data_IF_903189961908
#
_entry.id   IF_903189961908
#
_cell.length_a   1.000
_cell.length_b   1.000
_cell.length_c   1.000
_cell.angle_alpha   90.00
_cell.angle_beta   90.00
_cell.angle_gamma   90.00
#
_symmetry.space_group_name_H-M   'P 1'
#
loop_
_entity.id
_entity.type
_entity.pdbx_description
1 polymer ?
#
# COMPACT_ATOMS: atom_id res chain seq x y z
N UNK A 1 5.22 2.49 24.56
CA UNK A 1 5.91 1.21 25.81
C UNK A 1 5.85 0.11 25.54
N UNK A 2 4.37 -1.14 25.60
CA UNK A 2 4.47 -2.13 25.17
C UNK A 2 5.59 -2.37 23.83
N UNK A 3 5.34 -2.09 23.32
CA UNK A 3 5.64 -2.25 21.70
C UNK A 3 7.26 -2.61 21.90
N UNK A 4 7.86 -1.07 22.45
CA UNK A 4 8.92 -1.32 22.89
C UNK A 4 9.99 -2.37 23.31
N UNK A 5 9.36 -2.63 24.37
CA UNK A 5 9.83 -4.08 25.42
C UNK A 5 9.58 -5.20 24.40
N UNK A 6 8.99 -5.42 23.36
CA UNK A 6 8.48 -6.44 22.19
C UNK A 6 9.60 -6.34 21.40
N UNK A 7 10.13 -5.35 20.75
CA UNK A 7 11.21 -4.95 20.04
C UNK A 7 12.11 -5.02 20.76
N UNK A 8 13.13 -4.68 21.76
CA UNK A 8 13.99 -5.21 22.51
C UNK A 8 14.33 -6.24 22.77
N UNK A 9 13.21 -7.23 23.84
CA UNK A 9 12.77 -8.50 23.28
C UNK A 9 13.44 -9.50 21.96
N UNK A 10 12.84 -9.07 21.11
CA UNK A 10 13.18 -9.20 19.53
C UNK A 10 14.86 -9.61 19.23
N UNK A 11 15.51 -7.91 19.89
CA UNK A 11 16.88 -8.41 19.39
C UNK A 11 17.86 -9.34 20.35
N UNK A 12 17.83 -10.05 21.29
CA UNK A 12 17.97 -10.85 22.04
C UNK A 12 17.51 -12.61 22.10
N UNK A 13 16.17 -12.81 21.67
CA UNK A 13 16.37 -14.10 21.21
C UNK A 13 16.36 -14.72 20.23
N UNK A 14 16.32 -15.61 20.29
CA UNK A 14 16.48 -16.73 19.53
C UNK A 14 16.23 -16.33 17.60
N UNK A 15 17.14 -16.88 16.09
CA UNK A 15 16.96 -16.43 15.27
C UNK A 15 15.29 -16.57 14.67
N UNK A 16 15.35 -17.99 15.23
CA UNK A 16 13.54 -18.39 14.95
C UNK A 16 12.49 -17.57 15.44
N UNK A 17 12.81 -17.58 16.24
CA UNK A 17 11.57 -16.69 17.53
C UNK A 17 11.80 -15.56 17.04
N UNK A 18 12.40 -14.30 16.46
CA UNK A 18 12.38 -12.88 16.07
C UNK A 18 11.32 -12.51 15.29
N UNK A 19 10.98 -13.16 14.40
CA UNK A 19 9.90 -12.37 13.59
C UNK A 19 8.82 -12.75 14.48
N UNK A 20 8.24 -14.00 14.94
CA UNK A 20 7.17 -13.70 15.84
C UNK A 20 7.21 -12.73 17.18
N UNK A 21 7.92 -12.10 17.61
CA UNK A 21 8.21 -11.53 19.22
C UNK A 21 7.84 -10.15 18.15
N UNK A 22 8.87 -10.01 16.72
CA UNK A 22 8.75 -8.33 15.78
C UNK A 22 7.43 -7.96 15.64
N UNK A 23 6.92 -9.33 15.36
CA UNK A 23 5.25 -9.17 14.71
C UNK A 23 4.75 -8.93 16.13
N UNK A 24 4.71 -9.59 16.91
CA UNK A 24 3.79 -9.07 18.28
C UNK A 24 3.96 -7.90 18.84
N UNK A 25 5.24 -7.33 18.91
CA UNK A 25 5.65 -5.93 18.98
C UNK A 25 4.65 -4.91 18.23
N UNK A 26 4.41 -5.24 17.38
CA UNK A 26 3.46 -4.39 15.95
C UNK A 26 2.09 -4.63 16.55
N UNK A 27 1.71 -5.85 16.90
CA UNK A 27 0.05 -5.71 17.22
C UNK A 27 -0.09 -5.19 18.57
N UNK A 28 0.90 -5.44 19.38
CA UNK A 28 1.17 -4.47 20.59
C UNK A 28 0.48 -2.78 20.04
N UNK A 29 1.34 -2.70 19.38
CA UNK A 29 1.32 -1.17 19.51
C UNK A 29 0.19 -0.81 18.13
N UNK A 30 -0.36 -1.42 17.48
CA UNK A 30 -1.50 -1.12 17.01
C UNK A 30 -2.61 -1.38 18.01
N UNK A 31 -2.89 -1.81 18.41
CA UNK A 31 -3.91 -1.81 19.90
C UNK A 31 -3.86 -0.78 20.61
N UNK A 32 -2.78 -0.39 21.42
CA UNK A 32 -1.91 0.54 22.16
C UNK A 32 -2.48 1.81 21.23
N UNK A 33 -2.54 2.14 19.90
CA UNK A 33 -2.68 2.83 18.75
C UNK A 33 -4.30 3.32 18.76
N UNK A 34 -4.48 2.12 18.87
CA UNK A 34 -6.33 1.84 18.62
C UNK A 34 -7.26 2.40 20.51
N UNK A 35 -6.52 1.99 20.76
CA UNK A 35 -7.08 2.92 22.55
C UNK A 35 -6.82 3.88 23.11
N UNK A 36 -5.73 4.60 22.49
CA UNK A 36 -5.49 5.87 23.04
C UNK A 36 -6.11 6.97 22.40
N UNK A 37 -6.14 6.74 20.91
CA UNK A 37 -7.08 7.75 20.25
C UNK A 37 -8.80 7.85 20.20
N UNK A 38 -9.39 7.33 21.56
CA UNK A 38 -10.86 7.20 21.79
C UNK A 38 -11.19 8.80 22.68
N UNK A 39 -10.02 8.93 23.62
CA UNK A 39 -10.36 10.17 24.61
C UNK A 39 -10.13 11.58 24.73
N UNK A 40 -9.15 12.27 23.09
CA UNK A 40 -8.82 13.28 23.57
C UNK A 40 -9.51 14.27 22.09
N UNK A 41 -9.82 15.09 22.19
CA UNK A 41 -9.83 16.34 21.19
C UNK A 41 -8.81 17.14 20.74
N UNK A 42 -7.82 16.70 19.48
CA UNK A 42 -7.31 16.60 19.00
C UNK A 42 -7.16 17.82 18.35
N UNK A 43 -6.25 19.10 18.46
CA UNK A 43 -6.45 20.18 17.55
C UNK A 43 -5.20 19.35 16.75
N UNK A 44 -5.73 19.32 15.31
CA UNK A 44 -5.32 18.57 14.16
C UNK A 44 -5.55 19.39 12.41
N UNK A 45 -4.50 19.80 12.28
CA UNK A 45 -4.51 20.55 11.04
C UNK A 45 -4.39 18.90 9.85
N UNK A 46 -5.71 19.13 9.06
CA UNK A 46 -6.16 17.89 7.88
C UNK A 46 -5.04 17.77 6.59
N UNK A 47 -4.49 19.39 6.08
CA UNK A 47 -3.77 19.23 5.45
C UNK A 47 -2.38 18.44 6.01
N UNK A 48 -1.88 18.76 7.09
CA UNK A 48 -0.70 18.71 7.57
C UNK A 48 -0.55 16.72 7.69
N UNK A 49 -1.94 16.67 8.63
CA UNK A 49 -1.83 14.93 8.52
C UNK A 49 -1.68 14.23 7.12
N UNK A 50 -2.46 14.96 5.95
CA UNK A 50 -2.59 14.44 5.00
C UNK A 50 -1.07 14.63 4.15
N UNK A 51 -0.43 15.27 4.12
CA UNK A 51 0.82 15.75 3.18
C UNK A 51 1.58 14.76 4.11
N UNK A 52 2.22 14.62 5.70
CA UNK A 52 3.19 13.86 6.78
C UNK A 52 2.87 12.46 5.96
N UNK A 53 1.34 11.58 5.73
CA UNK A 53 1.12 10.49 5.08
C UNK A 53 1.53 9.99 3.88
N UNK A 54 0.92 10.84 3.04
CA UNK A 54 1.59 11.42 1.75
C UNK A 54 3.59 10.99 1.99
N UNK A 55 4.04 11.36 2.52
CA UNK A 55 5.53 11.46 2.51
C UNK A 55 5.81 10.12 3.24
N UNK A 56 5.23 9.22 4.27
CA UNK A 56 5.78 8.06 4.14
C UNK A 56 5.68 6.78 2.92
N UNK A 57 4.06 7.18 2.15
CA UNK A 57 4.15 6.54 0.87
C UNK A 57 5.38 6.66 -0.10
N UNK A 58 5.47 7.77 -0.15
CA UNK A 58 7.08 8.38 -0.65
C UNK A 58 8.26 7.63 -0.66
N UNK A 59 8.56 7.92 0.38
CA UNK A 59 9.71 6.90 1.72
C UNK A 59 9.45 5.40 1.07
N UNK A 60 8.19 5.03 1.57
CA UNK A 60 7.92 3.33 0.99
C UNK A 60 7.91 2.95 -0.38
N UNK A 61 7.57 3.91 -1.48
CA UNK A 61 8.03 3.46 -3.23
C UNK A 61 9.58 3.61 -3.26
N UNK A 62 10.13 4.73 -2.58
CA UNK A 62 11.13 4.74 -3.06
C UNK A 62 12.63 4.29 -2.47
N UNK A 63 12.22 3.58 -1.31
CA UNK A 63 12.87 2.27 -0.74
C UNK A 63 12.92 0.88 -1.23
N UNK A 64 11.71 0.53 -1.77
CA UNK A 64 11.28 -0.47 -2.56
C UNK A 64 11.85 -0.91 -4.37
N UNK A 65 11.77 0.97 -4.98
CA UNK A 65 12.75 1.05 -6.08
C UNK A 65 14.26 0.64 -5.99
N UNK A 66 15.18 1.11 -5.02
CA UNK A 66 16.37 0.92 -4.39
C UNK A 66 16.13 -0.57 -4.49
N UNK A 67 15.67 -1.04 -3.59
CA UNK A 67 15.93 -2.80 -3.57
C UNK A 67 15.82 -3.52 -4.41
N UNK A 68 14.60 -2.75 -5.49
CA UNK A 68 15.33 -2.91 -6.88
C UNK A 68 16.13 -2.77 -7.85
N UNK A 69 16.11 -1.68 -7.58
CA UNK A 69 17.43 -1.38 -8.54
C UNK A 69 18.78 -1.86 -7.78
N UNK A 70 18.94 -2.00 -7.00
CA UNK A 70 20.29 -3.37 -6.00
C UNK A 70 20.29 -4.31 -6.53
N UNK A 71 19.36 -4.94 -6.45
CA UNK A 71 19.02 -6.43 -6.97
C UNK A 71 19.24 -6.82 -8.80
N UNK A 72 19.02 -5.78 -9.36
CA UNK A 72 19.14 -5.98 -10.83
C UNK A 72 20.62 -5.11 -11.33
N UNK A 73 21.66 -4.70 -10.25
CA UNK A 73 22.68 -4.37 -10.07
C UNK A 73 23.74 -5.11 -10.55
N UNK A 74 23.59 -6.25 -10.81
CA UNK A 74 24.33 -7.98 -10.83
C UNK A 74 24.83 -8.04 -12.24
N UNK A 75 26.07 -8.30 -12.22
CA UNK A 75 26.72 -8.57 -13.69
C UNK A 75 25.76 -9.62 -14.61
N UNK A 76 24.82 -9.88 -14.87
CA UNK A 76 24.12 -10.37 -15.44
C UNK A 76 23.10 -9.71 -16.15
N UNK A 77 22.94 -9.70 -17.13
CA UNK A 77 22.62 -8.60 -17.99
C UNK A 77 21.38 -10.00 -19.09
N UNK A 78 20.03 -9.97 -18.76
CA UNK A 78 19.43 -10.33 -19.53
C UNK A 78 17.86 -9.68 -20.36
N UNK A 79 17.22 -10.12 -21.02
CA UNK A 79 16.05 -9.81 -21.27
C UNK A 79 14.70 -9.54 -20.11
N UNK A 80 15.26 -11.13 -19.82
CA UNK A 80 14.01 -11.19 -18.98
C UNK A 80 13.98 -10.13 -17.62
N UNK A 81 15.21 -9.94 -16.86
CA UNK A 81 15.44 -8.81 -16.40
C UNK A 81 15.24 -7.60 -16.59
N UNK A 82 15.45 -7.12 -17.80
CA UNK A 82 15.18 -5.63 -18.32
C UNK A 82 13.41 -5.73 -18.27
N UNK A 83 12.87 -6.70 -18.66
CA UNK A 83 10.87 -6.84 -19.09
C UNK A 83 10.64 -6.64 -17.29
N UNK A 84 11.38 -7.33 -16.40
CA UNK A 84 10.88 -7.53 -15.00
C UNK A 84 11.26 -5.97 -14.40
N UNK A 85 12.02 -5.58 -14.68
CA UNK A 85 12.62 -3.87 -13.95
C UNK A 85 11.76 -2.82 -14.24
N UNK A 86 11.75 -3.10 -15.94
CA UNK A 86 10.81 -1.68 -16.45
C UNK A 86 9.14 -2.51 -15.54
N UNK A 87 8.49 -3.54 -15.48
CA UNK A 87 7.61 -4.12 -15.23
C UNK A 87 7.08 -3.26 -13.57
N UNK A 88 8.30 -3.80 -12.81
CA UNK A 88 8.72 -3.12 -11.39
C UNK A 88 8.56 -2.30 -11.05
N UNK A 89 9.19 -1.15 -11.75
CA UNK A 89 8.99 0.32 -12.18
C UNK A 89 7.85 1.02 -12.33
N UNK A 90 7.27 0.09 -13.37
CA UNK A 90 5.94 0.56 -13.53
C UNK A 90 4.96 0.57 -12.40
N UNK A 91 5.01 -0.84 -12.03
CA UNK A 91 4.16 -1.11 -10.88
C UNK A 91 3.70 -0.10 -9.96
N UNK A 92 5.41 0.15 -9.01
CA UNK A 92 5.70 1.61 -8.60
C UNK A 92 5.04 2.67 -9.00
N UNK A 93 5.05 3.15 -10.19
CA UNK A 93 4.43 4.10 -10.68
C UNK A 93 3.17 4.44 -10.68
N UNK A 94 2.42 3.40 -10.97
CA UNK A 94 1.08 3.35 -10.94
C UNK A 94 0.84 2.80 -8.97
N UNK A 95 1.29 2.51 -8.28
CA UNK A 95 1.10 2.63 -6.90
C UNK A 95 0.72 4.03 -6.54
N UNK A 96 1.92 5.04 -6.91
CA UNK A 96 1.91 5.70 -6.64
C UNK A 96 0.98 6.93 -7.42
N UNK A 97 0.84 6.90 -8.45
CA UNK A 97 -0.73 6.75 -9.41
C UNK A 97 -2.13 6.78 -8.70
N UNK A 98 -1.96 5.40 -7.71
CA UNK A 98 -3.19 4.89 -7.46
C UNK A 98 -3.59 5.94 -5.93
N UNK A 99 -2.27 6.51 -5.57
CA UNK A 99 -2.72 6.89 -4.33
C UNK A 99 -2.57 8.75 -4.31
N UNK A 100 -1.85 9.04 -5.49
CA UNK A 100 -1.57 10.69 -5.57
C UNK A 100 -2.72 11.18 -6.28
N UNK A 101 -3.05 10.08 -7.57
CA UNK A 101 -3.79 10.76 -8.97
C UNK A 101 -5.16 11.32 -8.11
N UNK A 102 -5.80 10.42 -7.19
CA UNK A 102 -7.36 11.20 -6.56
C UNK A 102 -7.04 10.71 -5.07
N UNK A 103 -6.58 9.93 -4.70
CA UNK A 103 -7.09 9.88 -3.31
C UNK A 103 -6.32 10.43 -2.15
N UNK A 104 -5.11 11.04 -2.30
CA UNK A 104 -4.86 11.78 -1.04
C UNK A 104 -5.68 12.98 -0.99
N UNK A 105 -6.18 13.75 -2.20
CA UNK A 105 -6.65 14.94 -2.18
C UNK A 105 -8.18 14.64 -1.45
N UNK A 106 -8.77 13.32 -2.12
CA UNK A 106 -10.41 12.89 -1.68
C UNK A 106 -10.45 12.67 0.17
N UNK A 107 -9.23 12.32 0.54
CA UNK A 107 -8.81 12.12 1.78
C UNK A 107 -8.69 13.48 2.40
N UNK A 108 -8.07 13.77 1.89
CA UNK A 108 -7.58 15.31 2.86
C UNK A 108 -8.77 16.48 3.15
N UNK A 109 -9.54 16.79 1.21
CA UNK A 109 -11.45 17.20 1.87
C UNK A 109 -11.75 16.79 2.76
N UNK A 110 -12.39 15.37 2.36
CA UNK A 110 -13.13 14.85 3.43
C UNK A 110 -13.17 14.92 4.83
N UNK A 111 -11.55 14.45 5.22
CA UNK A 111 -10.86 15.21 6.60
C UNK A 111 -11.35 16.69 7.32
N UNK A 112 -10.78 17.50 6.14
CA UNK A 112 -11.07 18.62 6.70
C UNK A 112 -12.46 19.37 6.46
N UNK A 113 -13.84 18.41 6.24
CA UNK A 113 -14.85 19.05 5.91
C UNK A 113 -15.79 18.26 7.56
N UNK A 114 -14.61 16.91 8.28
CA UNK A 114 -15.08 16.40 9.10
C UNK A 114 -15.74 17.85 10.24
N UNK A 115 -16.41 17.00 11.37
CA UNK A 115 -16.75 17.34 12.20
C UNK A 115 -15.52 17.40 13.20
N UNK A 116 -15.07 18.52 14.21
CA UNK A 116 -14.30 18.41 15.13
C UNK A 116 -13.56 17.74 15.92
N UNK A 117 -14.98 17.37 16.39
CA UNK A 117 -15.54 16.05 17.61
C UNK A 117 -14.78 14.40 16.97
N UNK A 118 -15.25 15.13 15.53
CA UNK A 118 -14.88 13.50 14.93
C UNK A 118 -13.54 13.50 14.31
N UNK A 119 -12.37 14.46 14.67
CA UNK A 119 -11.08 14.65 13.82
C UNK A 119 -10.12 13.46 14.55
N UNK A 120 -10.14 13.19 15.77
CA UNK A 120 -9.03 12.45 16.11
C UNK A 120 -9.58 11.27 15.83
N UNK A 121 -10.82 10.50 15.80
CA UNK A 121 -11.11 9.38 15.57
C UNK A 121 -10.68 8.75 13.96
N UNK A 122 -11.19 9.76 13.56
CA UNK A 122 -11.28 9.87 11.88
C UNK A 122 -9.49 9.43 11.49
N UNK A 123 -8.55 10.31 12.47
CA UNK A 123 -7.03 10.52 12.07
C UNK A 123 -6.29 9.23 12.21
N UNK A 124 -7.16 8.85 13.40
CA UNK A 124 -6.70 7.25 13.70
C UNK A 124 -6.96 6.09 12.98
N UNK A 125 -8.49 6.09 12.68
CA UNK A 125 -8.50 4.97 11.74
C UNK A 125 -8.55 5.08 10.28
N UNK A 126 -8.25 6.33 9.30
CA UNK A 126 -8.34 6.58 8.95
C UNK A 126 -6.73 6.53 7.68
N UNK A 127 -5.79 7.55 8.66
CA UNK A 127 -4.75 7.79 8.60
C UNK A 127 -3.54 7.33 9.62
N UNK A 128 -4.07 6.40 10.16
CA UNK A 128 -3.42 5.30 11.66
C UNK A 128 -3.35 3.70 10.84
N UNK A 129 -4.84 3.71 11.39
CA UNK A 129 -4.94 1.92 11.32
C UNK A 129 -5.19 1.62 10.08
N UNK A 130 -5.58 2.14 9.26
CA UNK A 130 -5.58 1.74 7.69
C UNK A 130 -4.70 1.72 7.19
N UNK A 131 -3.72 3.24 7.12
CA UNK A 131 -2.77 3.32 6.50
C UNK A 131 -1.25 2.26 6.81
N UNK A 132 -1.31 2.08 8.15
CA UNK A 132 0.17 0.92 8.56
C UNK A 132 0.21 0.07 7.41
N UNK A 133 -1.00 -0.55 7.49
CA UNK A 133 -0.83 -2.20 6.42
C UNK A 133 -1.68 -1.65 4.89
N UNK A 134 -1.45 -0.26 4.58
CA UNK A 134 -1.51 0.26 3.35
C UNK A 134 0.25 -0.01 3.26
N UNK A 135 0.53 0.55 4.38
CA UNK A 135 2.26 0.48 3.95
C UNK A 135 3.14 -0.78 3.74
N UNK A 136 2.49 -1.54 4.96
CA UNK A 136 2.83 -3.02 4.78
C UNK A 136 2.65 -3.81 3.42
N UNK A 137 1.55 -2.83 2.65
CA UNK A 137 1.64 -3.29 0.82
C UNK A 137 2.42 -3.24 0.14
N UNK A 138 2.89 -2.07 0.73
CA UNK A 138 4.43 -1.49 0.15
C UNK A 138 5.38 -2.61 0.32
N UNK A 139 5.60 -2.97 1.34
CA UNK A 139 6.70 -3.42 1.90
C UNK A 139 6.57 -5.07 1.60
N UNK A 140 5.25 -5.30 1.39
CA UNK A 140 5.51 -6.83 0.51
C UNK A 140 5.60 -6.60 -1.24
N UNK A 141 5.20 -5.65 -1.49
CA UNK A 141 5.42 -5.56 -3.19
C UNK A 141 7.05 -5.48 -3.14
N UNK A 142 7.69 -4.61 -2.61
CA UNK A 142 9.30 -4.83 -2.23
C UNK A 142 9.89 -6.18 -2.06
N UNK A 143 9.76 -6.84 -1.24
CA UNK A 143 10.19 -7.97 -0.58
C UNK A 143 9.51 -8.70 -2.03
N UNK A 144 8.68 -9.03 -2.34
CA UNK A 144 8.31 -9.79 -4.00
C UNK A 144 9.47 -9.18 -5.06
N UNK A 145 9.50 -8.29 -5.31
CA UNK A 145 10.18 -7.05 -6.47
C UNK A 145 11.72 -7.56 -6.39
N UNK A 146 12.45 -7.70 -5.32
CA UNK A 146 13.61 -8.28 -4.56
C UNK A 146 14.09 -9.32 -5.36
N UNK A 147 12.98 -10.29 -4.61
CA UNK A 147 13.12 -11.63 -5.43
C UNK A 147 13.15 -11.74 -7.00
N UNK A 148 12.48 -11.44 -7.25
CA UNK A 148 11.83 -11.85 -8.97
C UNK A 148 12.89 -11.19 -9.49
N UNK A 149 13.61 -9.86 -8.92
CA UNK A 149 14.69 -9.22 -10.01
C UNK A 149 16.21 -9.90 -10.07
N UNK A 150 16.37 -10.57 -8.60
CA UNK A 150 17.24 -11.99 -8.66
C UNK A 150 16.89 -13.04 -9.10
N UNK A 151 15.81 -13.84 -9.46
CA UNK A 151 15.39 -14.71 -10.33
C UNK A 151 14.71 -14.17 -11.46
N UNK A 152 15.06 -13.61 -12.62
CA UNK A 152 14.14 -13.13 -13.19
C UNK A 152 13.50 -14.02 -14.35
N UNK A 153 14.03 -15.54 -14.71
CA UNK A 153 13.67 -15.94 -15.66
C UNK A 153 13.26 -17.30 -14.97
N UNK A 154 12.83 -17.82 -13.86
CA UNK A 154 12.48 -18.81 -13.01
C UNK A 154 10.94 -18.39 -12.25
N UNK A 155 10.24 -19.29 -12.35
CA UNK A 155 8.65 -18.82 -11.92
C UNK A 155 9.05 -19.05 -10.07
N UNK A 156 8.15 -17.52 -9.86
CA UNK A 156 8.34 -17.37 -8.49
C UNK A 156 7.71 -17.94 -8.10
N UNK A 157 8.57 -18.26 -6.81
CA UNK A 157 7.88 -19.08 -5.29
C UNK A 157 6.13 -18.64 -5.01
N UNK A 158 5.73 -19.74 -4.37
CA UNK A 158 4.87 -19.64 -3.71
C UNK A 158 4.32 -18.28 -2.21
N UNK A 159 5.68 -18.08 -2.15
CA UNK A 159 5.60 -17.12 -1.13
C UNK A 159 5.67 -15.24 -1.19
N UNK A 160 6.78 -15.55 -3.14
CA UNK A 160 6.78 -14.28 -3.48
C UNK A 160 5.76 -13.71 -4.31
N UNK A 161 4.70 -14.51 -4.47
CA UNK A 161 3.58 -14.33 -5.58
C UNK A 161 2.64 -14.69 -3.77
N UNK A 162 2.72 -14.57 -2.96
CA UNK A 162 1.49 -14.20 -2.21
C UNK A 162 2.02 -12.77 -1.58
N UNK A 163 3.54 -12.37 -1.25
CA UNK A 163 3.84 -11.10 -1.29
C UNK A 163 3.50 -10.23 -2.44
N UNK A 164 3.52 -10.73 -3.38
CA UNK A 164 2.89 -9.72 -4.48
C UNK A 164 1.78 -9.52 -4.21
N UNK A 165 0.96 -10.22 -4.40
CA UNK A 165 -0.78 -10.09 -4.35
C UNK A 165 -1.40 -9.68 -3.75
N UNK A 166 -0.92 -10.40 -1.82
CA UNK A 166 -1.47 -9.52 -0.80
C UNK A 166 -1.32 -8.12 -0.74
N UNK A 167 0.23 -8.10 -0.58
CA UNK A 167 1.01 -6.30 -0.55
C UNK A 167 0.29 -5.33 -1.41
N UNK A 168 -0.41 -5.89 -2.81
CA UNK A 168 -1.30 -5.05 -3.71
C UNK A 168 -2.44 -4.60 -3.14
N UNK A 169 -3.10 -6.09 -3.06
CA UNK A 169 -4.18 -6.07 -2.27
C UNK A 169 -4.41 -5.32 -0.90
N UNK A 170 -3.60 -5.49 0.29
CA UNK A 170 -3.70 -4.37 1.62
C UNK A 170 -3.41 -2.92 0.73
N UNK A 171 -2.68 -2.69 -0.46
CA UNK A 171 -2.83 -1.17 -0.38
C UNK A 171 -3.81 -0.85 -1.01
N UNK A 172 -4.32 -1.62 -1.85
CA UNK A 172 -5.41 -0.99 -2.49
C UNK A 172 -6.72 -0.75 -1.54
N UNK A 173 -7.40 -2.10 -0.64
CA UNK A 173 -7.76 -2.39 -0.31
C UNK A 173 -8.32 -1.18 1.24
N UNK A 174 -7.17 -1.05 1.33
CA UNK A 174 -6.88 -0.49 2.97
C UNK A 174 -6.25 0.89 2.40
N UNK A 175 -6.66 1.30 1.39
CA UNK A 175 -6.65 2.82 0.91
C UNK A 175 -7.91 3.10 0.44
N UNK A 176 -8.97 1.92 0.09
CA UNK A 176 -10.45 2.02 -0.28
C UNK A 176 -11.46 2.24 1.14
N UNK A 177 -10.75 1.41 2.45
CA UNK A 177 -11.33 1.60 3.41
C UNK A 177 -11.22 2.77 4.53
N UNK A 178 -9.79 3.68 4.05
CA UNK A 178 -9.59 5.07 4.70
C UNK A 178 -10.28 5.76 3.70
N UNK A 179 -10.64 5.67 2.38
CA UNK A 179 -11.90 6.54 2.13
C UNK A 179 -13.29 6.54 2.13
N UNK A 180 -13.47 5.32 2.66
CA UNK A 180 -14.35 5.10 2.97
C UNK A 180 -15.07 5.25 5.02
N UNK A 181 -13.82 5.30 5.74
CA UNK A 181 -14.03 5.56 7.25
C UNK A 181 -14.31 7.28 7.13
N UNK A 182 -14.13 8.20 6.34
CA UNK A 182 -13.89 9.52 5.77
C UNK A 182 -15.38 9.78 5.21
N UNK A 183 -16.10 8.62 4.90
CA UNK A 183 -17.42 8.98 4.85
C UNK A 183 -17.68 8.95 3.04
N UNK A 184 -16.29 8.49 2.33
CA UNK A 184 -16.70 8.08 0.94
C UNK A 184 -17.65 6.66 0.61
N UNK A 185 -18.07 6.68 -0.41
CA UNK A 185 -18.89 5.22 -0.62
C UNK A 185 -18.07 4.64 -0.93
N UNK A 186 -18.19 3.25 -1.22
CA UNK A 186 -17.39 1.70 -1.67
C UNK A 186 -16.71 1.69 -2.99
N UNK A 187 -15.78 1.90 -3.04
CA UNK A 187 -14.73 1.64 -4.38
C UNK A 187 -15.39 0.71 -4.96
N UNK A 188 -16.11 0.13 -5.38
CA UNK A 188 -16.99 -0.95 -5.94
C UNK A 188 -15.60 -1.72 -6.87
N UNK A 189 -15.53 -0.55 -7.86
CA UNK A 189 -14.57 -1.00 -9.37
C UNK A 189 -13.14 -1.72 -9.02
N UNK A 190 -12.31 -0.70 -7.20
CA UNK A 190 -11.40 -1.82 -6.91
C UNK A 190 -11.56 -3.12 -6.13
N UNK A 191 -12.65 -3.24 -5.61
CA UNK A 191 -12.76 -4.53 -5.23
C UNK A 191 -12.82 -5.68 -6.39
N UNK A 192 -13.60 -4.94 -7.75
CA UNK A 192 -13.88 -5.99 -8.35
C UNK A 192 -12.26 -6.81 -9.04
N UNK A 193 -11.60 -5.18 -9.45
CA UNK A 193 -10.38 -5.32 -9.94
C UNK A 193 -9.10 -6.04 -9.09
N UNK A 194 -9.20 -6.14 -7.44
CA UNK A 194 -8.54 -7.13 -6.69
C UNK A 194 -8.70 -8.07 -6.75
N UNK A 195 -10.16 -8.24 -7.17
CA UNK A 195 -10.98 -10.07 -6.93
C UNK A 195 -9.85 -10.55 -8.15
N UNK A 196 -10.05 -9.84 -9.26
CA UNK A 196 -9.76 -10.25 -10.72
C UNK A 196 -7.49 -10.31 -10.24
N UNK A 197 -7.31 -9.82 -9.82
CA UNK A 197 -6.23 -9.36 -9.89
C UNK A 197 -5.62 -10.57 -9.32
N UNK A 198 -5.99 -11.01 -8.05
CA UNK A 198 -5.83 -12.14 -7.13
C UNK A 198 -5.73 -13.45 -8.19
N UNK A 199 -6.84 -13.31 -8.86
CA UNK A 199 -7.06 -14.77 -9.58
C UNK A 199 -5.86 -14.95 -10.62
N UNK A 200 -5.64 -14.08 -11.38
CA UNK A 200 -5.03 -14.01 -12.32
C UNK A 200 -3.64 -14.35 -12.09
N UNK A 201 -3.23 -13.54 -10.99
CA UNK A 201 -1.48 -13.78 -10.56
C UNK A 201 -1.53 -15.18 -9.97
N UNK A 202 -2.32 -15.75 -9.43
CA UNK A 202 -2.36 -17.25 -9.50
C UNK A 202 -2.48 -17.81 -10.30
N UNK A 203 -3.23 -17.56 -11.49
CA UNK A 203 -3.11 -18.38 -12.96
C UNK A 203 -1.91 -18.49 -13.15
N UNK A 204 -1.18 -17.14 -13.51
CA UNK A 204 -0.05 -16.81 -14.60
C UNK A 204 1.41 -17.29 -13.25
N UNK A 205 1.46 -17.67 -11.94
CA UNK A 205 1.86 -17.86 -11.00
C UNK A 205 3.39 -19.16 -11.52
N UNK A 206 2.59 -20.34 -12.81
CA UNK A 206 3.78 -20.96 -12.99
C UNK A 206 4.52 -20.77 -14.16
N UNK A 207 4.24 -19.58 -14.60
CA UNK A 207 5.22 -18.82 -15.95
C UNK A 207 5.89 -17.79 -14.99
N UNK A 208 7.01 -17.30 -16.34
CA UNK A 208 8.01 -16.06 -16.11
C UNK A 208 7.49 -15.13 -14.66
N UNK A 209 7.85 -14.64 -14.52
CA UNK A 209 7.46 -13.60 -13.26
C UNK A 209 7.00 -12.38 -13.73
N UNK A 210 7.65 -11.73 -14.95
CA UNK A 210 6.99 -10.50 -15.30
C UNK A 210 5.67 -10.89 -15.59
N UNK A 211 4.98 -11.99 -16.20
CA UNK A 211 3.77 -11.83 -16.36
C UNK A 211 2.66 -11.51 -14.99
N UNK A 212 2.89 -11.58 -13.58
CA UNK A 212 2.65 -11.23 -12.72
C UNK A 212 2.79 -10.16 -12.38
N UNK A 213 3.83 -9.99 -12.81
CA UNK A 213 3.85 -7.75 -12.55
C UNK A 213 3.12 -7.11 -13.70
N UNK A 214 3.05 -7.79 -14.27
CA UNK A 214 2.04 -7.54 -15.90
C UNK A 214 0.27 -7.33 -15.48
N UNK A 215 -0.26 -8.42 -14.59
CA UNK A 215 -1.07 -8.46 -14.24
C UNK A 215 -1.48 -7.62 -13.07
N UNK A 216 -0.40 -7.45 -11.99
CA UNK A 216 -0.19 -6.06 -11.23
C UNK A 216 -0.23 -4.77 -12.18
N UNK A 217 0.41 -4.63 -12.90
CA UNK A 217 0.19 -3.27 -13.48
C UNK A 217 -0.83 -3.10 -14.25
N UNK A 218 -1.49 -3.74 -15.33
CA UNK A 218 -2.84 -3.81 -16.01
C UNK A 218 -3.92 -3.25 -14.77
N UNK A 219 -4.04 -4.08 -13.31
CA UNK A 219 -4.92 -4.18 -12.47
C UNK A 219 -5.01 -2.27 -11.78
N UNK A 220 -3.80 -2.65 -11.79
CA UNK A 220 -3.45 -0.73 -11.18
C UNK A 220 -4.02 0.87 -12.54
N UNK A 221 -3.50 -0.08 -13.71
CA UNK A 221 -3.59 0.98 -14.67
C UNK A 221 -5.05 0.80 -14.75
N UNK A 222 -5.94 -0.22 -14.56
CA UNK A 222 -7.65 0.13 -14.78
C UNK A 222 -7.77 0.53 -13.27
N UNK A 223 -7.48 0.99 -12.12
CA UNK A 223 -7.84 1.58 -11.39
C UNK A 223 -7.93 3.06 -12.02
N UNK A 224 -6.32 3.47 -11.78
CA UNK A 224 -6.27 4.90 -12.61
C UNK A 224 -7.35 5.52 -13.49
N UNK A 225 -7.36 4.77 -14.59
CA UNK A 225 -8.09 5.35 -15.62
C UNK A 225 -9.56 5.62 -15.14
N UNK A 226 -10.22 4.35 -14.59
CA UNK A 226 -11.81 4.56 -13.60
C UNK A 226 -11.50 5.29 -12.95
N UNK A 227 -10.42 5.90 -12.45
CA UNK A 227 -10.48 7.27 -11.17
C UNK A 227 -9.89 8.55 -11.63
N UNK A 228 -9.28 8.44 -12.45
CA UNK A 228 -8.84 9.30 -13.21
C UNK A 228 -9.66 10.55 -14.33
N UNK A 229 -10.97 9.73 -14.69
CA UNK A 229 -12.24 10.24 -14.98
C UNK A 229 -13.07 10.85 -14.27
N UNK A 230 -12.72 11.37 -12.94
CA UNK A 230 -13.69 11.53 -12.28
C UNK A 230 -12.77 12.75 -11.41
N UNK A 231 -12.37 14.18 -11.74
CA UNK A 231 -12.93 15.54 -11.40
C UNK A 231 -13.13 16.61 -11.97
N UNK A 232 -13.39 16.85 -13.00
CA UNK A 232 -14.06 17.69 -13.81
C UNK A 232 -15.46 17.92 -14.23
N UNK A 233 -15.57 16.82 -15.12
CA UNK A 233 -17.08 16.10 -14.46
C UNK A 233 -18.03 16.38 -13.98
N UNK A 234 -17.62 15.68 -12.25
CA UNK A 234 -18.65 15.68 -11.52
C UNK A 234 -18.52 17.17 -10.36
N UNK A 235 -17.91 18.15 -10.83
CA UNK A 235 -17.37 19.14 -9.72
C UNK A 235 -18.68 20.29 -11.02
N UNK A 236 -18.67 19.88 -11.96
CA UNK A 236 -19.87 21.10 -13.32
C UNK A 236 -20.84 20.37 -12.52
N UNK A 237 -21.17 19.00 -12.48
CA UNK A 237 -22.36 18.79 -11.94
C UNK A 237 -22.98 18.87 -11.07
N UNK A 238 -22.61 19.54 -10.16
CA UNK A 238 -22.63 19.95 -8.87
C UNK A 238 -22.91 21.51 -8.36
N UNK A 239 -22.34 22.14 -9.85
CA UNK A 239 -22.30 23.65 -9.44
C UNK A 239 -23.76 23.85 -10.31
N UNK A 240 -24.50 23.01 -11.23
CA UNK A 240 -26.01 23.58 -11.99
C UNK A 240 -27.00 23.41 -11.36
N UNK A 241 -27.16 22.95 -9.63
CA UNK A 241 -28.21 22.59 -8.54
C UNK A 241 -28.32 23.73 -7.61
#
# INVERSE_FOLDING_TARGET
TIGLVFVLAGAVVAPSLRPWVWFLAIVADLIAASVAGRRDVWDLNPAHISERHGLFVIIALGESLIVAGTAAAGDERSWALAGVAVASILVACLLWWTYFGFLKDALEHRFAAAPVERLGPLARDAYSLAHFPLIGGIVGFAVAIEEIVAHPDEPASAAVIAALGIGVSLFVACSALSFRLLGGPILKSRLLILVGMVLLTVVVASLQPVWSLVVVAASLLAIVVIEGEGPDERVSELSID
#
